data_IF_749397363051
#
_entry.id   IF_749397363051
#
_cell.length_a   1.000
_cell.length_b   1.000
_cell.length_c   1.000
_cell.angle_alpha   90.00
_cell.angle_beta   90.00
_cell.angle_gamma   90.00
#
_symmetry.space_group_name_H-M   'P 1'
#
loop_
_entity.id
_entity.type
_entity.pdbx_description
1 polymer ?
#
# COMPACT_ATOMS: atom_id res chain seq x y z
N UNK A 1 -4.68 8.08 -16.54
CA UNK A 1 -4.03 9.22 -16.83
C UNK A 1 -2.27 8.77 -17.13
N UNK A 2 -2.18 9.07 -18.31
CA UNK A 2 -0.80 9.03 -18.88
C UNK A 2 0.06 8.18 -18.89
N UNK A 3 -0.37 6.64 -18.03
CA UNK A 3 0.34 4.88 -18.00
C UNK A 3 1.91 5.59 -17.22
N UNK A 4 1.64 6.81 -16.53
CA UNK A 4 3.50 7.50 -16.04
C UNK A 4 3.40 6.59 -14.76
N UNK A 5 4.38 6.53 -14.21
CA UNK A 5 5.14 6.32 -13.08
C UNK A 5 5.53 7.36 -12.39
N UNK A 6 4.44 8.27 -11.47
CA UNK A 6 4.65 9.26 -10.51
C UNK A 6 5.50 9.16 -9.76
N UNK A 7 5.58 8.05 -9.07
CA UNK A 7 6.46 7.78 -7.83
C UNK A 7 6.55 6.33 -7.74
N UNK A 8 7.67 6.35 -7.08
CA UNK A 8 7.72 4.47 -6.56
C UNK A 8 8.63 4.89 -5.52
N UNK A 9 8.30 3.91 -4.20
CA UNK A 9 8.84 3.72 -2.83
C UNK A 9 8.74 2.29 -2.39
N UNK A 10 9.83 2.05 -1.55
CA UNK A 10 9.83 0.62 -0.50
C UNK A 10 9.96 0.90 0.99
N UNK A 11 9.74 -0.12 1.62
CA UNK A 11 9.79 -0.24 2.96
C UNK A 11 10.85 0.27 3.40
N UNK A 12 11.54 1.23 4.55
CA UNK A 12 12.55 1.91 4.95
C UNK A 12 12.44 2.13 6.28
N UNK A 13 11.13 1.47 6.82
CA UNK A 13 11.39 1.32 8.77
C UNK A 13 12.22 1.52 9.16
N UNK A 14 13.31 0.41 9.11
CA UNK A 14 14.57 0.03 9.36
C UNK A 14 15.38 1.22 9.28
N UNK A 15 15.50 1.95 8.38
CA UNK A 15 16.21 2.41 7.64
C UNK A 15 15.89 3.91 8.51
N UNK A 16 14.84 4.44 8.15
CA UNK A 16 14.64 5.58 8.89
C UNK A 16 14.19 5.32 10.53
N UNK A 17 14.48 4.68 10.80
CA UNK A 17 13.82 4.32 12.55
C UNK A 17 12.52 5.02 12.10
N UNK A 18 11.28 4.90 11.47
CA UNK A 18 10.28 5.34 11.50
C UNK A 18 8.77 4.39 11.24
N UNK A 19 8.21 4.19 12.08
CA UNK A 19 6.72 3.37 12.67
C UNK A 19 6.30 3.26 11.09
N UNK A 20 5.98 4.72 10.73
CA UNK A 20 4.94 5.19 9.17
C UNK A 20 5.74 4.33 7.85
N UNK A 21 7.19 4.56 7.80
CA UNK A 21 8.06 4.19 6.62
C UNK A 21 7.69 3.30 6.03
N UNK A 22 6.37 2.98 5.41
CA UNK A 22 6.23 1.87 4.78
C UNK A 22 5.44 2.23 2.89
N UNK A 23 5.54 1.29 2.54
CA UNK A 23 6.01 1.88 1.04
C UNK A 23 5.28 2.41 0.55
N UNK A 24 3.66 2.14 0.75
CA UNK A 24 2.94 3.09 0.46
C UNK A 24 2.77 4.42 0.80
N UNK A 25 2.93 4.76 1.95
CA UNK A 25 3.27 6.05 2.55
C UNK A 25 4.41 6.75 2.15
N UNK A 26 5.67 6.19 1.64
CA UNK A 26 6.47 6.85 1.06
C UNK A 26 5.83 7.53 -0.09
N UNK A 27 5.58 6.18 -1.13
CA UNK A 27 4.80 6.68 -2.32
C UNK A 27 3.92 7.89 -2.26
N UNK A 28 2.93 7.76 -1.34
CA UNK A 28 1.95 8.62 -1.23
C UNK A 28 2.67 10.13 -1.21
N UNK A 29 3.97 10.15 0.17
CA UNK A 29 4.28 10.99 0.15
C UNK A 29 4.89 11.96 -1.09
N UNK A 30 5.74 11.08 -1.79
CA UNK A 30 6.43 11.49 -2.87
C UNK A 30 5.94 11.67 -4.19
N UNK A 31 4.62 11.09 -4.05
CA UNK A 31 3.51 11.36 -5.44
C UNK A 31 2.93 12.96 -5.35
N UNK A 32 2.65 12.88 -3.87
CA UNK A 32 1.91 14.44 -3.57
C UNK A 32 2.65 15.73 -3.44
N UNK A 33 4.13 15.30 -2.92
CA UNK A 33 5.08 16.52 -3.20
C UNK A 33 4.98 16.68 -4.98
N UNK A 34 5.33 15.76 -5.68
CA UNK A 34 5.70 16.03 -7.24
C UNK A 34 4.34 16.45 -7.33
N UNK A 35 2.97 16.01 -7.59
CA UNK A 35 2.05 16.91 -8.01
C UNK A 35 1.84 18.58 -7.08
N UNK A 36 2.13 18.53 -6.23
CA UNK A 36 2.18 20.25 -5.35
C UNK A 36 0.72 19.68 -4.91
N UNK A 37 -0.01 18.44 -4.43
CA UNK A 37 -1.96 17.82 -4.06
C UNK A 37 -1.48 16.84 -3.45
N UNK A 38 -2.35 16.70 -2.50
CA UNK A 38 -2.77 15.31 -1.34
C UNK A 38 -3.49 14.77 -1.75
N UNK A 39 -4.42 15.56 -2.87
CA UNK A 39 -5.90 14.72 -3.30
C UNK A 39 -4.75 13.57 -4.52
N UNK A 40 -4.86 12.82 -4.65
CA UNK A 40 -4.77 11.38 -5.60
C UNK A 40 -5.75 10.76 -5.96
N UNK A 41 -6.70 11.68 -6.53
CA UNK A 41 -8.25 10.98 -7.07
C UNK A 41 -7.88 10.63 -8.57
N UNK A 42 -6.74 10.78 -9.42
CA UNK A 42 -6.61 10.30 -10.50
C UNK A 42 -5.26 9.29 -10.77
N UNK A 43 -4.94 8.73 -9.39
CA UNK A 43 -4.04 8.19 -9.10
C UNK A 43 -4.74 6.30 -9.35
N UNK A 44 -3.36 5.57 -9.42
CA UNK A 44 -3.57 3.97 -9.07
C UNK A 44 -2.32 3.78 -8.17
N UNK A 45 -2.54 3.20 -7.09
CA UNK A 45 -1.79 2.49 -6.12
C UNK A 45 -1.32 1.13 -6.39
N UNK A 46 -0.25 0.76 -6.56
CA UNK A 46 0.44 -0.44 -6.86
C UNK A 46 0.90 -1.14 -5.99
N UNK A 47 1.35 -2.08 -4.89
CA UNK A 47 1.66 -2.43 -3.92
C UNK A 47 2.23 -4.00 -3.41
N UNK A 48 3.06 -5.06 -3.75
CA UNK A 48 3.58 -6.13 -3.24
C UNK A 48 2.71 -6.99 -2.59
N UNK A 49 2.42 -6.09 -1.08
CA UNK A 49 1.30 -6.47 -0.10
C UNK A 49 0.49 -5.98 0.16
N UNK A 50 -0.58 -6.94 0.45
CA UNK A 50 -1.91 -6.02 1.31
C UNK A 50 -1.75 -5.09 2.19
N UNK A 51 -1.96 -3.51 1.75
CA UNK A 51 -1.99 -2.83 2.86
C UNK A 51 -2.37 -2.63 4.56
N UNK A 52 -1.64 -2.36 5.51
CA UNK A 52 -1.75 -2.85 6.69
C UNK A 52 -3.05 -1.68 6.51
N UNK A 53 -3.57 -1.46 8.00
CA UNK A 53 -4.77 -0.27 8.69
C UNK A 53 -4.18 0.75 8.62
N UNK A 54 -2.44 1.39 8.60
CA UNK A 54 -2.51 2.65 8.64
C UNK A 54 -2.17 3.06 7.30
N UNK A 55 -2.06 1.73 6.56
CA UNK A 55 -1.57 2.64 4.84
C UNK A 55 -2.76 3.02 4.03
N UNK A 56 -3.85 1.72 4.25
CA UNK A 56 -5.22 2.01 4.24
C UNK A 56 -6.11 3.25 4.52
N UNK A 57 -5.93 3.67 5.84
CA UNK A 57 -5.98 5.07 6.28
C UNK A 57 -5.53 6.47 5.40
N UNK A 58 -4.55 6.18 5.26
CA UNK A 58 -3.70 7.14 4.45
C UNK A 58 -3.95 7.21 3.29
N UNK A 59 -4.69 5.84 2.40
CA UNK A 59 -5.01 6.05 0.79
C UNK A 59 -6.15 6.33 0.75
N UNK A 60 -7.38 6.25 1.57
CA UNK A 60 -8.24 6.58 1.94
C UNK A 60 -8.34 8.44 2.10
N UNK A 61 -7.71 9.25 3.03
CA UNK A 61 -7.41 10.37 2.84
C UNK A 61 -6.71 11.18 1.91
N UNK A 62 -5.75 10.22 1.20
CA UNK A 62 -5.30 10.91 -0.18
C UNK A 62 -6.06 10.50 -1.23
N UNK A 63 -7.63 10.41 -1.13
CA UNK A 63 -7.75 9.87 -1.89
C UNK A 63 -8.06 9.22 -3.16
N UNK A 64 -6.83 8.11 -3.08
CA UNK A 64 -6.25 7.12 -4.24
C UNK A 64 -7.26 6.56 -4.94
N UNK A 65 -7.43 6.36 -6.13
CA UNK A 65 -8.52 6.22 -6.88
C UNK A 65 -8.46 4.62 -7.10
N UNK A 66 -7.50 3.57 -6.94
CA UNK A 66 -7.52 2.47 -6.95
C UNK A 66 -6.40 1.76 -6.23
N UNK A 67 -6.58 0.90 -5.73
CA UNK A 67 -5.87 0.01 -5.08
C UNK A 67 -5.54 -0.93 -5.76
N UNK A 68 -3.98 -2.30 -6.44
CA UNK A 68 -3.72 -2.58 -6.68
C UNK A 68 -2.69 -3.40 -5.95
N UNK A 69 -3.16 -4.84 -5.30
CA UNK A 69 -2.10 -5.69 -3.81
C UNK A 69 -1.89 -6.63 -5.19
N UNK A 70 -0.56 -7.26 -5.10
CA UNK A 70 0.04 -8.88 -5.55
C UNK A 70 -0.24 -9.84 -4.16
N UNK A 71 0.57 -10.16 -2.92
CA UNK A 71 0.38 -10.82 -2.09
C UNK A 71 -1.01 -10.32 -1.40
N UNK A 72 -1.82 -11.38 -0.44
CA UNK A 72 -2.50 -11.13 0.92
C UNK A 72 -1.93 -11.42 2.35
N UNK A 73 -2.08 -10.61 2.57
CA UNK A 73 -1.85 -10.54 4.35
C UNK A 73 -2.60 -10.90 5.52
N UNK A 74 -2.84 -11.96 5.70
CA UNK A 74 -4.08 -12.62 6.57
C UNK A 74 -3.91 -11.92 8.41
N UNK A 75 -2.22 -11.50 8.42
CA UNK A 75 -2.16 -11.04 9.43
C UNK A 75 -2.30 -9.75 9.89
N UNK A 76 -1.99 -8.75 8.93
CA UNK A 76 -2.53 -7.35 9.04
C UNK A 76 -2.93 -6.41 7.71
N UNK A 77 -3.15 -7.34 7.15
CA UNK A 77 -4.48 -6.42 5.80
C UNK A 77 -5.36 -5.93 6.04
N UNK A 78 -5.66 -4.78 5.60
CA UNK A 78 -6.75 -4.05 5.98
C UNK A 78 -7.78 -4.10 4.82
N UNK A 79 -7.10 -4.98 3.46
CA UNK A 79 -8.53 -5.15 2.38
C UNK A 79 -8.88 -6.26 2.34
N UNK A 80 -9.52 -7.21 3.10
CA UNK A 80 -10.05 -8.47 3.40
C UNK A 80 -9.15 -9.40 3.69
N UNK A 81 -7.83 -8.61 4.08
CA UNK A 81 -6.73 -10.39 4.66
C UNK A 81 -7.47 -10.73 6.04
N UNK A 82 -6.44 -9.66 6.63
CA UNK A 82 -7.20 -9.54 8.33
C UNK A 82 -9.00 -9.21 8.50
N UNK A 83 -8.91 -8.42 7.65
CA UNK A 83 -9.94 -7.43 8.45
C UNK A 83 -10.13 -6.84 6.80
N UNK A 84 -11.39 -6.20 6.40
CA UNK A 84 -11.63 -5.63 5.52
C UNK A 84 -12.07 -3.75 6.44
N UNK A 85 -10.91 -2.88 6.15
CA UNK A 85 -11.14 -1.84 6.49
C UNK A 85 -12.21 -0.90 5.39
N UNK A 86 -12.56 -0.69 4.38
CA UNK A 86 -13.34 -0.12 3.53
C UNK A 86 -15.09 -1.25 3.64
N UNK A 87 -15.31 -1.93 4.47
CA UNK A 87 -16.44 -2.46 4.88
C UNK A 87 -17.17 -1.34 5.77
N UNK A 88 -16.47 -0.65 6.58
CA UNK A 88 -16.99 0.53 7.65
C UNK A 88 -17.86 1.30 6.97
N UNK A 89 -19.27 1.35 7.36
CA UNK A 89 -20.16 1.87 6.72
C UNK A 89 -20.02 3.54 6.52
N UNK A 90 -20.86 4.48 5.67
CA UNK A 90 -20.64 6.16 5.81
C UNK A 90 -18.78 6.48 5.88
N UNK A 91 -18.10 6.06 4.95
CA UNK A 91 -16.77 6.61 4.88
C UNK A 91 -16.70 7.70 4.00
N UNK A 92 -16.17 8.73 4.34
CA UNK A 92 -16.19 9.62 3.30
C UNK A 92 -15.48 9.47 1.73
N UNK A 93 -14.55 8.71 1.28
CA UNK A 93 -14.28 7.88 0.37
C UNK A 93 -14.19 6.60 0.24
N UNK A 94 -14.30 6.04 -0.83
CA UNK A 94 -13.98 4.19 -0.85
C UNK A 94 -13.06 4.18 -2.40
N UNK A 95 -11.96 3.11 -2.30
CA UNK A 95 -11.06 3.23 -3.43
C UNK A 95 -11.75 2.36 -4.49
N UNK A 96 -11.61 2.07 -5.35
CA UNK A 96 -11.73 0.53 -5.74
C UNK A 96 -10.62 -0.31 -5.69
N UNK A 97 -10.70 -1.79 -5.34
CA UNK A 97 -9.75 -2.28 -5.22
C UNK A 97 -9.60 -4.06 -5.98
N UNK A 98 -8.03 -4.04 -6.26
CA UNK A 98 -7.90 -4.94 -7.06
C UNK A 98 -6.71 -6.04 -6.64
N UNK A 99 -6.76 -7.31 -6.26
CA UNK A 99 -6.57 -8.16 -5.82
C UNK A 99 -5.69 -8.90 -6.79
N UNK A 100 -4.35 -9.18 -7.25
CA UNK A 100 -3.65 -9.91 -8.49
C UNK A 100 -3.42 -11.19 -8.42
N UNK A 101 -3.64 -11.90 -7.05
CA UNK A 101 -3.09 -13.18 -6.71
C UNK A 101 -1.87 -13.80 -7.21
N UNK A 102 -0.64 -12.61 -6.92
CA UNK A 102 0.82 -13.17 -7.02
C UNK A 102 1.35 -13.56 -6.46
N UNK A 103 1.78 -15.44 -6.69
CA UNK A 103 2.81 -15.64 -5.87
C UNK A 103 3.90 -15.21 -5.74
N UNK A 104 4.65 -14.59 -7.02
CA UNK A 104 5.76 -13.77 -6.79
C UNK A 104 6.00 -12.82 -5.97
N UNK A 105 4.78 -11.90 -5.16
CA UNK A 105 4.75 -10.87 -4.36
C UNK A 105 5.12 -11.83 -2.92
N UNK A 106 4.06 -12.93 -2.65
CA UNK A 106 4.43 -13.91 -1.45
C UNK A 106 5.52 -14.31 -1.23
N UNK A 107 6.30 -14.65 -2.56
CA UNK A 107 7.27 -15.34 -2.52
C UNK A 107 8.60 -14.47 -2.13
N UNK A 108 8.78 -13.51 -2.55
CA UNK A 108 9.93 -12.39 -2.30
C UNK A 108 9.77 -11.88 -0.65
N UNK A 109 8.56 -12.06 0.09
CA UNK A 109 8.26 -11.63 1.37
C UNK A 109 9.28 -12.76 2.06
N UNK A 110 8.24 -14.26 1.52
CA UNK A 110 8.86 -15.41 2.40
C UNK A 110 10.68 -15.60 2.25
N UNK A 111 11.57 -15.45 1.37
CA UNK A 111 12.74 -14.89 1.14
C UNK A 111 13.01 -14.14 2.04
N UNK A 112 12.85 -13.08 2.11
CA UNK A 112 12.93 -12.30 3.02
C UNK A 112 13.35 -12.76 4.84
N UNK A 113 12.14 -13.22 5.04
CA UNK A 113 11.69 -13.73 6.29
C UNK A 113 12.88 -14.79 6.43
N UNK A 114 12.97 -15.53 5.78
CA UNK A 114 14.19 -17.22 6.03
C UNK A 114 15.08 -16.44 5.30
N UNK A 115 15.37 -15.68 5.25
CA UNK A 115 17.22 -14.89 5.09
C UNK A 115 17.21 -14.41 6.57
N UNK A 116 16.67 -14.06 6.98
CA UNK A 116 16.50 -13.17 8.36
C UNK A 116 16.41 -13.61 9.63
N UNK A 117 15.66 -15.35 9.58
CA UNK A 117 15.59 -16.04 10.23
C UNK A 117 17.32 -16.38 10.68
N UNK A 118 17.73 -16.71 9.47
CA UNK A 118 19.01 -17.50 9.59
C UNK A 118 20.12 -16.81 9.58
N UNK A 119 20.61 -15.53 10.33
CA UNK A 119 21.22 -14.48 10.62
C UNK A 119 20.85 -14.39 12.02
#
# INVERSE_FOLDING_TARGET
>A
MDDKVIASSHNTKQKDQLIISHAEINCIIEASKKLHNYCLDKCVLYVTLEPCQMCVGAIQQAKIKKIVFGAKDYKNGACGGLYDFFFIPKMNYYPLISYLENDECLQIIKEYFIKKRKK
#
